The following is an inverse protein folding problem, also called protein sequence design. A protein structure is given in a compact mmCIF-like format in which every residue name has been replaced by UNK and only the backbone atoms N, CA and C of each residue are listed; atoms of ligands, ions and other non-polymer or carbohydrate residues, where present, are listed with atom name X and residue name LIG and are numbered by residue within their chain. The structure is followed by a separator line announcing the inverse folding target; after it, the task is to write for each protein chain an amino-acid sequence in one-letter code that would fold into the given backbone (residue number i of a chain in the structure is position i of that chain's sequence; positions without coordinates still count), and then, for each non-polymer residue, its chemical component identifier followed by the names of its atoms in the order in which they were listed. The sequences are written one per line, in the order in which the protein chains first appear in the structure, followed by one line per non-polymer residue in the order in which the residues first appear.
data_IF_357180158635
#
_entry.id   IF_357180158635
#
_cell.length_a   1.000
_cell.length_b   1.000
_cell.length_c   1.000
_cell.angle_alpha   90.00
_cell.angle_beta   90.00
_cell.angle_gamma   90.00
#
_symmetry.space_group_name_H-M   'P 1'
#
loop_
_entity.id
_entity.type
_entity.pdbx_description
1 polymer ?
#
# COMPACT_ATOMS: atom_id res chain seq x y z
N UNK A 1 32.80 57.32 6.01
CA UNK A 1 32.27 56.01 6.42
C UNK A 1 31.36 55.42 7.21
N UNK A 2 30.07 56.27 7.50
CA UNK A 2 29.19 55.49 7.77
C UNK A 2 28.29 54.43 6.36
N UNK A 3 28.08 55.01 5.20
CA UNK A 3 27.78 54.11 4.38
C UNK A 3 28.32 52.33 4.30
N UNK A 4 29.93 52.40 4.33
CA UNK A 4 30.47 51.21 4.05
C UNK A 4 30.12 50.07 5.57
N UNK A 5 29.38 51.19 6.40
CA UNK A 5 29.22 50.30 7.69
C UNK A 5 28.11 50.17 7.42
N UNK A 6 26.93 50.04 6.78
CA UNK A 6 25.38 50.15 6.07
C UNK A 6 25.18 49.15 5.83
N UNK A 7 26.29 49.04 4.51
CA UNK A 7 26.40 48.02 2.94
C UNK A 7 26.53 46.96 3.90
N UNK A 8 28.21 46.62 4.69
CA UNK A 8 28.46 45.86 5.46
C UNK A 8 27.22 44.69 6.38
N UNK A 9 26.41 45.57 7.25
CA UNK A 9 25.16 45.57 7.69
C UNK A 9 24.01 44.49 6.77
N UNK A 10 23.67 45.33 5.76
CA UNK A 10 22.78 44.63 4.87
C UNK A 10 23.15 43.35 4.53
N UNK A 11 23.96 43.43 4.31
CA UNK A 11 24.72 42.17 3.55
C UNK A 11 24.54 40.93 4.72
N UNK A 12 25.28 40.90 6.01
CA UNK A 12 24.99 39.80 6.72
C UNK A 12 23.93 39.91 7.41
N UNK A 13 23.13 40.43 7.20
CA UNK A 13 21.34 40.53 7.60
C UNK A 13 20.71 39.43 5.98
N UNK A 14 21.27 39.94 5.08
CA UNK A 14 20.43 38.71 3.63
C UNK A 14 21.39 38.02 3.72
N UNK A 15 22.17 37.46 3.87
CA UNK A 15 23.31 36.12 4.21
C UNK A 15 22.57 35.32 5.25
N UNK A 16 21.96 36.06 6.11
CA UNK A 16 21.31 35.02 7.30
C UNK A 16 19.66 34.87 6.54
N UNK A 17 19.62 35.62 6.15
CA UNK A 17 18.04 35.40 5.71
C UNK A 17 17.73 34.51 4.18
N UNK A 18 18.85 34.11 3.64
CA UNK A 18 19.03 33.50 2.38
C UNK A 18 19.60 31.92 3.29
N UNK A 19 19.97 32.22 4.50
CA UNK A 19 20.25 30.63 4.77
C UNK A 19 19.25 30.07 5.77
N UNK A 20 18.37 30.69 6.32
CA UNK A 20 17.47 30.71 7.22
C UNK A 20 15.92 30.18 5.83
N UNK A 21 16.43 30.68 5.13
CA UNK A 21 15.31 29.83 3.81
C UNK A 21 15.55 29.05 2.90
N UNK A 22 16.92 28.73 3.16
CA UNK A 22 17.48 27.67 2.77
C UNK A 22 17.09 26.20 3.57
N UNK A 23 17.46 26.55 4.71
CA UNK A 23 16.56 25.75 6.20
C UNK A 23 15.11 25.04 5.90
N UNK A 24 14.39 26.34 5.66
CA UNK A 24 12.70 26.26 5.52
C UNK A 24 12.71 25.20 4.37
N UNK A 25 13.08 25.65 2.73
CA UNK A 25 13.04 25.18 1.97
C UNK A 25 13.35 23.39 2.38
N UNK A 26 14.29 23.34 2.44
CA UNK A 26 15.01 22.07 3.40
C UNK A 26 13.78 20.76 3.90
N UNK A 27 13.36 21.97 4.66
CA UNK A 27 12.10 21.39 5.73
C UNK A 27 10.78 21.10 4.86
N UNK A 28 10.49 22.09 4.23
CA UNK A 28 9.54 21.64 3.42
C UNK A 28 9.52 20.47 2.47
N UNK A 29 10.71 19.78 1.77
CA UNK A 29 11.18 18.85 1.25
C UNK A 29 10.96 17.95 1.91
N UNK A 30 11.45 18.02 3.65
CA UNK A 30 11.39 16.39 4.11
C UNK A 30 9.75 16.14 4.31
N UNK A 31 9.17 17.33 4.58
CA UNK A 31 7.59 17.26 4.98
C UNK A 31 6.90 16.29 3.97
N UNK A 32 7.22 17.23 2.39
CA UNK A 32 6.80 16.17 1.75
C UNK A 32 6.94 14.94 0.75
N UNK A 33 8.24 14.71 1.32
CA UNK A 33 8.43 12.93 1.23
C UNK A 33 7.72 12.29 1.92
N UNK A 34 7.63 12.56 3.34
CA UNK A 34 7.29 12.18 4.40
C UNK A 34 5.38 11.77 4.25
N UNK A 35 4.77 13.03 3.63
CA UNK A 35 3.71 13.23 3.33
C UNK A 35 3.62 12.06 1.80
N UNK A 36 4.22 11.79 0.79
CA UNK A 36 3.93 10.97 -0.04
C UNK A 36 4.36 9.58 0.10
N UNK A 37 4.85 9.35 0.69
CA UNK A 37 5.13 7.88 1.75
C UNK A 37 4.34 7.30 2.61
N UNK A 38 3.60 8.03 2.77
CA UNK A 38 1.93 7.45 3.82
C UNK A 38 1.00 7.49 3.03
N UNK A 39 1.23 7.99 1.57
CA UNK A 39 0.15 7.78 0.67
C UNK A 39 -0.07 6.35 -0.18
N UNK A 40 1.50 6.45 0.01
CA UNK A 40 2.14 4.90 -0.91
C UNK A 40 2.03 3.59 0.03
N UNK A 41 1.54 3.49 1.39
CA UNK A 41 2.26 3.07 2.25
C UNK A 41 1.36 1.61 2.04
N UNK A 42 -0.15 1.40 1.56
CA UNK A 42 -0.71 0.89 1.44
C UNK A 42 -1.55 0.79 0.01
N UNK A 43 -1.51 -0.41 -1.09
CA UNK A 43 -2.10 0.08 -1.91
C UNK A 43 -2.87 -1.61 -2.34
N UNK A 44 -3.82 -1.59 -2.68
CA UNK A 44 -4.74 -2.34 -3.34
C UNK A 44 -3.90 -3.07 -4.56
N UNK A 45 -3.94 -5.09 -4.77
CA UNK A 45 -3.29 -5.49 -5.58
C UNK A 45 -3.95 -5.27 -6.81
N UNK A 46 -3.70 -4.56 -7.75
CA UNK A 46 -4.43 -4.12 -9.16
C UNK A 46 -3.98 -5.27 -9.94
N UNK A 47 -2.71 -5.60 -9.42
CA UNK A 47 -2.23 -6.75 -11.09
C UNK A 47 -2.34 -7.98 -10.99
N UNK A 48 -3.06 -8.75 -12.09
CA UNK A 48 -3.37 -10.44 -11.90
C UNK A 48 -2.25 -11.25 -12.04
N UNK A 49 -0.86 -10.45 -12.64
CA UNK A 49 0.58 -11.31 -12.41
C UNK A 49 0.93 -11.33 -11.16
N UNK A 50 0.67 -10.26 -10.41
CA UNK A 50 1.01 -10.54 -9.18
C UNK A 50 0.69 -11.70 -8.08
N UNK A 51 -0.67 -11.97 -8.91
CA UNK A 51 -1.30 -13.68 -8.20
C UNK A 51 -0.87 -14.42 -8.75
N UNK A 52 0.24 -15.24 -8.14
CA UNK A 52 0.71 -16.49 -8.84
C UNK A 52 -0.46 -17.83 -8.20
N UNK A 53 -0.96 -17.74 -7.71
CA UNK A 53 -1.94 -19.64 -7.10
C UNK A 53 -2.88 -18.56 -6.29
N UNK A 54 -4.22 -19.33 -6.44
CA UNK A 54 -5.52 -19.63 -4.98
C UNK A 54 -5.86 -20.69 -5.14
N UNK A 55 -5.58 -21.13 -3.80
CA UNK A 55 -5.64 -22.74 -3.44
C UNK A 55 -6.61 -22.48 -2.39
N UNK A 56 -8.01 -23.57 -2.19
CA UNK A 56 -8.68 -23.79 -1.10
C UNK A 56 -7.93 -25.37 -0.54
N UNK A 57 -8.08 -25.25 0.38
CA UNK A 57 -7.30 -26.77 1.23
C UNK A 57 -8.02 -26.51 2.37
N UNK A 58 -8.79 -27.31 3.08
CA UNK A 58 -9.41 -27.89 4.25
C UNK A 58 -10.03 -26.94 4.84
N UNK A 59 -10.63 -25.90 4.30
CA UNK A 59 -11.64 -25.13 4.21
C UNK A 59 -10.69 -24.10 4.95
N UNK A 60 -9.54 -23.81 4.37
CA UNK A 60 -8.72 -22.39 4.44
C UNK A 60 -8.05 -22.22 2.86
N UNK A 61 -8.07 -20.85 2.34
CA UNK A 61 -7.84 -20.09 0.93
C UNK A 61 -6.27 -19.80 1.29
N UNK A 62 -5.64 -20.24 0.57
CA UNK A 62 -4.08 -19.84 0.74
C UNK A 62 -4.12 -19.42 -0.71
N UNK A 63 -3.54 -18.19 -0.30
CA UNK A 63 -3.20 -17.10 -1.65
C UNK A 63 -1.81 -16.45 -1.68
N UNK A 64 -1.30 -17.37 -2.87
CA UNK A 64 0.15 -16.74 -3.15
C UNK A 64 0.35 -15.69 -4.22
N UNK A 65 1.22 -14.46 -3.68
CA UNK A 65 1.71 -13.25 -4.58
C UNK A 65 3.07 -13.55 -4.90
N UNK A 66 3.32 -12.84 -6.24
CA UNK A 66 4.92 -12.37 -6.19
C UNK A 66 4.27 -11.48 -6.11
N UNK A 67 4.90 -10.91 -4.81
CA UNK A 67 5.55 -9.38 -4.59
C UNK A 67 6.92 -9.24 -4.32
N UNK A 68 7.03 -7.61 -5.34
CA UNK A 68 8.42 -7.09 -4.89
C UNK A 68 8.95 -7.32 -3.67
N UNK A 69 10.53 -7.10 -2.93
CA UNK A 69 10.89 -7.36 -1.76
C UNK A 69 10.55 -6.78 -1.14
N UNK A 70 10.42 -5.16 -1.19
CA UNK A 70 9.76 -4.13 -0.67
C UNK A 70 8.40 -3.79 -0.30
N UNK A 71 7.75 -4.62 -0.57
CA UNK A 71 6.01 -5.06 -0.81
C UNK A 71 6.34 -6.26 0.30
N UNK A 72 4.68 -6.30 1.16
CA UNK A 72 4.32 -7.54 1.73
C UNK A 72 2.84 -7.72 1.78
N UNK A 73 2.01 -8.48 1.68
CA UNK A 73 0.56 -8.38 1.80
C UNK A 73 0.47 -8.01 3.09
N UNK A 74 -0.53 -6.80 3.22
CA UNK A 74 -1.56 -6.69 4.36
C UNK A 74 -2.60 -8.27 4.88
N UNK A 75 -2.49 -8.24 6.01
CA UNK A 75 -3.28 -8.79 6.24
C UNK A 75 -5.02 -8.70 6.86
N UNK A 76 -5.06 -7.72 6.05
CA UNK A 76 -6.14 -6.95 5.94
C UNK A 76 -6.86 -7.33 4.47
N UNK A 77 -8.15 -8.32 4.38
CA UNK A 77 -9.35 -8.79 3.28
C UNK A 77 -10.06 -8.33 4.08
N UNK A 78 -10.93 -7.69 2.90
CA UNK A 78 -12.49 -7.49 2.54
C UNK A 78 -12.99 -8.13 1.55
N UNK A 79 -13.74 -8.98 2.48
CA UNK A 79 -14.57 -10.06 1.95
C UNK A 79 -16.66 -9.04 1.39
N UNK A 80 -16.35 -9.08 0.00
CA UNK A 80 -17.43 -8.22 -0.11
C UNK A 80 -18.86 -9.17 -0.31
N UNK A 81 -19.82 -8.45 0.39
CA UNK A 81 -21.29 -9.56 0.79
C UNK A 81 -21.29 -9.69 -0.66
N UNK A 82 -20.97 -11.07 -1.16
CA UNK A 82 -21.77 -11.61 -2.20
C UNK A 82 -23.09 -12.37 -2.12
N UNK A 83 -23.92 -11.20 -2.68
CA UNK A 83 -25.12 -11.51 -2.45
C UNK A 83 -25.74 -13.40 -2.96
N UNK A 84 -26.21 -13.72 -2.36
CA UNK A 84 -26.91 -14.89 -2.42
C UNK A 84 -27.38 -15.63 -3.85
N UNK A 85 -26.21 -16.12 -4.77
CA UNK A 85 -26.67 -16.74 -6.13
C UNK A 85 -25.72 -17.73 -6.86
N UNK A 86 -24.42 -17.29 -6.17
CA UNK A 86 -23.48 -18.68 -7.17
C UNK A 86 -22.24 -18.85 -6.62
N UNK A 87 -21.94 -19.08 -4.89
CA UNK A 87 -20.72 -19.67 -4.70
C UNK A 87 -19.77 -18.94 -4.60
N UNK A 88 -19.72 -17.56 -4.79
CA UNK A 88 -18.62 -16.89 -5.73
C UNK A 88 -18.32 -15.94 -4.34
N UNK A 89 -16.90 -15.69 -4.29
CA UNK A 89 -16.46 -14.75 -3.05
C UNK A 89 -15.50 -13.64 -3.76
N UNK A 90 -15.93 -12.25 -3.14
CA UNK A 90 -15.14 -11.36 -3.30
C UNK A 90 -14.00 -10.85 -2.80
N UNK A 91 -12.82 -10.85 -2.75
CA UNK A 91 -11.60 -10.39 -1.71
C UNK A 91 -11.10 -9.51 -2.15
N UNK A 92 -10.92 -8.41 -1.72
CA UNK A 92 -9.80 -7.00 -1.88
C UNK A 92 -8.35 -7.51 -1.25
N UNK A 93 -7.44 -7.70 -1.35
CA UNK A 93 -6.17 -7.56 -1.34
C UNK A 93 -5.65 -6.74 -1.06
N UNK A 94 -5.15 -5.88 0.43
CA UNK A 94 -4.21 -5.43 0.30
C UNK A 94 -2.64 -5.15 0.38
N UNK A 95 -1.81 -4.29 -0.15
CA UNK A 95 -0.50 -5.12 0.17
C UNK A 95 -0.11 -3.58 0.84
N UNK A 96 1.35 -3.83 1.36
CA UNK A 96 2.24 -2.58 2.04
C UNK A 96 3.34 -2.45 1.55
N UNK A 97 4.02 -1.66 1.95
CA UNK A 97 5.37 -1.57 1.95
C UNK A 97 5.99 -1.72 3.72
N UNK A 98 6.92 -3.34 2.80
CA UNK A 98 7.32 -3.71 3.98
C UNK A 98 8.84 -3.41 4.45
N UNK A 99 9.26 -2.60 5.04
CA UNK A 99 10.57 -2.20 5.04
C UNK A 99 11.56 -2.90 5.83
N UNK A 100 10.62 -3.96 6.58
CA UNK A 100 11.61 -4.97 7.12
C UNK A 100 11.80 -5.78 6.53
N UNK A 101 11.81 -6.43 4.93
CA UNK A 101 12.14 -7.02 3.79
C UNK A 101 11.80 -8.31 4.28
N UNK A 102 10.75 -8.52 4.94
CA UNK A 102 10.24 -9.66 5.29
C UNK A 102 9.59 -10.49 3.87
N UNK A 103 8.58 -9.77 3.05
CA UNK A 103 8.09 -10.16 1.91
C UNK A 103 6.53 -11.52 2.20
N UNK A 104 6.18 -10.83 3.13
CA UNK A 104 4.88 -11.87 3.12
C UNK A 104 4.30 -11.86 1.87
N UNK A 105 4.78 -12.70 1.11
CA UNK A 105 3.84 -13.36 -0.26
C UNK A 105 2.77 -14.02 0.12
N UNK A 106 2.32 -15.02 0.86
CA UNK A 106 1.19 -16.21 1.51
C UNK A 106 0.52 -15.42 2.17
N UNK A 107 -0.41 -15.29 2.43
CA UNK A 107 -1.65 -15.29 3.30
C UNK A 107 -2.64 -16.65 3.25
N UNK A 108 -3.17 -17.14 4.51
CA UNK A 108 -3.93 -18.33 4.64
C UNK A 108 -5.13 -17.66 5.28
N UNK A 109 -6.11 -17.57 4.99
CA UNK A 109 -7.68 -17.05 5.22
C UNK A 109 -8.77 -18.32 5.75
N UNK A 110 -8.93 -18.43 6.66
CA UNK A 110 -10.10 -19.56 7.04
C UNK A 110 -10.91 -19.20 6.30
N UNK A 111 -12.08 -19.91 5.71
CA UNK A 111 -13.53 -19.44 5.05
C UNK A 111 -14.13 -19.49 5.98
N UNK A 112 -14.40 -20.07 7.22
CA UNK A 112 -15.26 -19.50 8.20
C UNK A 112 -15.53 -18.80 8.81
N UNK A 113 -14.44 -17.80 8.54
CA UNK A 113 -14.28 -16.63 9.38
C UNK A 113 -14.62 -15.61 7.91
N UNK A 114 -15.16 -15.93 6.86
CA UNK A 114 -16.07 -15.25 5.43
C UNK A 114 -17.21 -15.69 5.58
N UNK A 115 -17.99 -16.33 6.49
CA UNK A 115 -19.14 -16.73 6.58
C UNK A 115 -19.69 -17.56 5.44
N UNK A 116 -19.23 -17.85 4.83
CA UNK A 116 -19.76 -18.87 3.90
C UNK A 116 -18.73 -20.10 3.95
N UNK A 117 -19.42 -21.08 5.04
CA UNK A 117 -18.77 -22.37 5.44
C UNK A 117 -18.69 -23.71 4.80
N UNK A 118 -19.18 -23.39 3.32
CA UNK A 118 -19.66 -24.40 2.62
C UNK A 118 -19.06 -24.49 0.76
N UNK A 119 -18.45 -24.89 0.62
CA UNK A 119 -18.54 -24.84 -1.12
C UNK A 119 -17.88 -23.49 -1.92
N UNK A 120 -17.46 -23.00 -1.12
CA UNK A 120 -16.86 -21.96 -3.29
C UNK A 120 -16.09 -22.45 -4.58
N UNK A 121 -17.07 -21.89 -5.04
CA UNK A 121 -16.63 -22.81 -6.09
C UNK A 121 -15.58 -21.61 -6.97
N UNK A 122 -15.62 -20.38 -6.81
CA UNK A 122 -15.01 -19.05 -7.54
C UNK A 122 -14.73 -18.70 -6.16
N UNK A 123 -13.63 -17.73 -6.08
CA UNK A 123 -12.87 -16.37 -5.66
C UNK A 123 -12.95 -15.23 -6.83
N UNK A 124 -13.09 -14.19 -6.80
CA UNK A 124 -12.91 -13.15 -8.02
C UNK A 124 -11.94 -12.44 -6.49
N UNK A 125 -10.78 -11.73 -7.12
CA UNK A 125 -9.71 -10.76 -6.46
C UNK A 125 -10.69 -9.47 -7.05
N UNK A 126 -11.08 -8.69 -6.53
CA UNK A 126 -11.30 -7.28 -6.70
C UNK A 126 -10.58 -6.11 -6.42
N UNK A 127 -10.24 -4.94 -6.86
CA UNK A 127 -9.76 -3.83 -6.64
C UNK A 127 -10.82 -2.89 -7.09
N UNK A 128 -10.03 -1.15 -6.46
CA UNK A 128 -10.91 -0.25 -6.48
C UNK A 128 -11.82 -0.35 -8.05
N UNK A 129 -11.22 -0.72 -9.37
CA UNK A 129 -11.20 -0.87 -10.82
C UNK A 129 -12.49 -1.93 -10.99
N UNK A 130 -12.57 -2.37 -10.02
CA UNK A 130 -13.13 -3.66 -10.72
C UNK A 130 -12.52 -5.02 -10.35
N UNK A 131 -13.20 -6.11 -10.98
CA UNK A 131 -12.32 -7.50 -10.97
C UNK A 131 -11.24 -7.74 -11.50
N UNK A 132 -10.06 -8.03 -10.55
CA UNK A 132 -8.63 -8.56 -11.04
C UNK A 132 -7.97 -9.19 -11.59
N UNK A 133 -9.05 -10.73 -11.01
CA UNK A 133 -8.74 -12.05 -11.36
C UNK A 133 -9.79 -13.14 -10.95
N UNK A 134 -10.10 -13.78 -11.62
CA UNK A 134 -11.01 -14.87 -11.22
C UNK A 134 -10.35 -16.50 -11.33
N UNK A 135 -10.47 -17.16 -10.04
CA UNK A 135 -10.51 -18.70 -9.57
C UNK A 135 -11.33 -19.13 -9.38
N UNK A 136 -11.19 -20.08 -10.41
CA UNK A 136 -12.24 -21.46 -9.58
C UNK A 136 -11.28 -22.69 -9.10
N UNK A 137 -12.27 -23.32 -8.13
CA UNK A 137 -11.85 -23.88 -6.98
C UNK A 137 -12.08 -25.52 -7.66
#
# INVERSE_FOLDING_TARGET
MQEIANDTRIRKSQTRKIRVLKVLILLCWLVCILGVSKGLEYQDLSSPEQIVSIKASEGKLEIVTDLPFYRSLSGDYMSGNAAEVNDTMELSLVTRIDLSMKNEETIQIDIRDLGNGAELKKVNIVDEKGIVKTVYL
#
